data_IF_450618853016
#
_entry.id   IF_450618853016
#
_cell.length_a   1.000
_cell.length_b   1.000
_cell.length_c   1.000
_cell.angle_alpha   90.00
_cell.angle_beta   90.00
_cell.angle_gamma   90.00
#
_symmetry.space_group_name_H-M   'P 1'
#
loop_
_entity.id
_entity.type
_entity.pdbx_description
1 polymer ?
#
# COMPACT_ATOMS: atom_id res chain seq x y z
N UNK A 1 13.45 -39.75 1.62
CA UNK A 1 12.27 -38.61 2.22
C UNK A 1 10.20 -39.14 1.29
N UNK A 2 9.57 -39.63 1.91
CA UNK A 2 8.46 -39.82 1.54
C UNK A 2 7.97 -38.87 0.81
N UNK A 3 7.01 -39.04 -0.32
CA UNK A 3 5.98 -37.75 -1.48
C UNK A 3 5.82 -37.27 -0.58
N UNK A 4 4.76 -37.51 0.49
CA UNK A 4 3.97 -36.97 1.70
C UNK A 4 4.93 -35.70 2.01
N UNK A 5 6.36 -36.44 2.91
CA UNK A 5 6.54 -35.53 3.34
C UNK A 5 7.88 -34.53 2.56
N UNK A 6 7.84 -34.44 1.49
CA UNK A 6 8.23 -33.19 0.86
C UNK A 6 7.41 -32.44 0.44
N UNK A 7 5.73 -33.01 -0.09
CA UNK A 7 4.78 -32.10 -0.21
C UNK A 7 4.13 -31.20 0.89
N UNK A 8 4.71 -31.83 2.24
CA UNK A 8 4.53 -30.96 3.99
C UNK A 8 5.58 -29.96 3.66
N UNK A 9 6.76 -30.07 3.17
CA UNK A 9 7.63 -29.24 3.43
C UNK A 9 7.70 -27.69 2.36
N UNK A 10 7.04 -28.28 1.15
CA UNK A 10 6.79 -27.54 0.21
C UNK A 10 5.84 -26.41 0.37
N UNK A 11 4.25 -27.24 1.04
CA UNK A 11 3.75 -26.49 2.07
C UNK A 11 4.08 -25.42 3.25
N UNK A 12 4.51 -25.92 4.18
CA UNK A 12 5.35 -24.77 4.67
C UNK A 12 6.63 -23.83 4.21
N UNK A 13 7.27 -23.96 3.23
CA UNK A 13 7.52 -23.07 2.64
C UNK A 13 6.71 -21.89 1.89
N UNK A 14 5.83 -22.08 1.18
CA UNK A 14 4.93 -21.62 0.39
C UNK A 14 4.18 -20.52 1.62
N UNK A 15 3.70 -21.49 2.97
CA UNK A 15 2.80 -20.69 3.70
C UNK A 15 4.01 -19.44 4.35
N UNK A 16 5.07 -19.91 5.04
CA UNK A 16 6.13 -18.17 5.34
C UNK A 16 6.21 -17.85 3.95
N UNK A 17 6.56 -18.11 2.91
CA UNK A 17 6.44 -16.90 1.69
C UNK A 17 5.33 -16.17 1.72
N UNK A 18 4.02 -16.67 1.90
CA UNK A 18 3.06 -15.54 2.09
C UNK A 18 2.46 -14.81 2.94
N UNK A 19 3.26 -15.59 4.78
CA UNK A 19 3.14 -14.62 5.96
C UNK A 19 3.87 -13.66 5.76
N UNK A 20 5.17 -13.61 5.51
CA UNK A 20 6.28 -13.06 5.70
C UNK A 20 6.42 -11.68 4.27
N UNK A 21 5.77 -12.01 3.44
CA UNK A 21 5.24 -11.52 2.19
C UNK A 21 6.85 -10.67 1.49
N UNK A 22 7.65 -10.91 1.36
CA UNK A 22 9.43 -10.29 1.53
C UNK A 22 9.39 -9.92 0.15
N UNK A 23 8.52 -9.86 -1.55
CA UNK A 23 8.65 -8.98 -2.06
C UNK A 23 7.77 -7.13 -1.71
N UNK A 24 7.29 -7.66 -0.71
CA UNK A 24 6.76 -5.79 -0.11
C UNK A 24 7.71 -5.21 0.50
N UNK A 25 8.11 -4.72 -0.75
CA UNK A 25 9.00 -3.97 -0.26
C UNK A 25 8.71 -2.46 0.06
N UNK A 26 9.80 -1.24 0.47
CA UNK A 26 9.12 0.28 0.60
C UNK A 26 8.78 0.42 -0.84
N UNK A 27 9.76 0.42 -2.03
CA UNK A 27 9.48 0.66 -2.96
C UNK A 27 8.20 0.18 -4.05
N UNK A 28 8.15 -1.61 -3.62
CA UNK A 28 7.06 -1.53 -4.43
C UNK A 28 5.50 -1.47 -3.71
N UNK A 29 5.55 -1.19 -2.21
CA UNK A 29 4.67 -0.35 -1.35
C UNK A 29 4.15 1.10 -2.04
N UNK A 30 5.11 1.46 -1.92
CA UNK A 30 4.85 3.05 -2.79
C UNK A 30 4.32 3.01 -3.87
N UNK A 31 4.71 1.85 -5.28
CA UNK A 31 4.19 1.88 -6.26
C UNK A 31 3.08 1.29 -5.97
N UNK A 32 2.45 0.43 -5.58
CA UNK A 32 1.12 -0.46 -5.66
C UNK A 32 0.29 0.54 -5.03
N UNK A 33 0.73 1.91 -4.22
CA UNK A 33 -0.29 2.52 -3.41
C UNK A 33 -0.66 3.65 -4.22
N UNK A 34 0.77 4.26 -5.21
CA UNK A 34 0.44 5.35 -6.02
C UNK A 34 -0.91 4.89 -6.98
N UNK A 35 -0.32 3.79 -7.91
CA UNK A 35 -1.71 2.71 -8.79
C UNK A 35 -3.05 2.39 -8.56
N UNK A 36 -3.19 2.42 -7.01
CA UNK A 36 -4.06 2.64 -6.28
C UNK A 36 -4.73 3.52 -6.43
N UNK A 37 -4.47 4.75 -6.04
CA UNK A 37 -4.71 5.66 -5.81
C UNK A 37 -4.95 6.09 -7.03
N UNK A 38 -4.25 6.49 -8.02
CA UNK A 38 -4.73 6.97 -10.03
C UNK A 38 -5.78 6.48 -9.90
N UNK A 39 -6.01 4.81 -9.95
CA UNK A 39 -6.65 3.85 -10.84
C UNK A 39 -8.32 4.26 -10.30
N UNK A 40 -7.98 4.83 -8.60
CA UNK A 40 -9.43 4.96 -7.74
C UNK A 40 -10.13 6.68 -8.59
N UNK A 41 -9.09 7.48 -8.68
CA UNK A 41 -9.58 8.54 -9.09
C UNK A 41 -9.28 9.41 -10.74
N UNK A 42 -9.19 8.03 -11.03
CA UNK A 42 -9.03 8.32 -12.83
C UNK A 42 -10.63 9.23 -13.40
N UNK A 43 -11.26 8.69 -12.87
CA UNK A 43 -12.67 9.78 -13.19
C UNK A 43 -12.98 11.12 -12.55
N UNK A 44 -12.00 11.27 -11.54
CA UNK A 44 -12.25 12.86 -11.17
C UNK A 44 -11.39 13.83 -11.25
N UNK A 45 -11.94 15.35 -11.50
CA UNK A 45 -11.57 16.05 -11.81
C UNK A 45 -10.87 16.93 -10.70
N UNK A 46 -11.13 16.83 -9.52
CA UNK A 46 -10.96 17.26 -8.45
C UNK A 46 -10.56 15.91 -7.61
N UNK A 47 -9.11 15.04 -7.54
CA UNK A 47 -8.83 13.89 -7.19
C UNK A 47 -7.90 13.86 -5.93
N UNK A 48 -7.55 12.69 -5.69
CA UNK A 48 -5.77 12.93 -4.67
C UNK A 48 -5.36 12.51 -5.31
N UNK A 49 -4.01 12.50 -4.77
CA UNK A 49 -2.70 12.03 -5.63
C UNK A 49 -1.72 12.24 -4.61
N UNK A 50 -0.57 10.92 -5.11
CA UNK A 50 0.88 11.33 -3.92
C UNK A 50 2.09 11.99 -4.93
N UNK A 51 1.17 12.59 -5.94
CA UNK A 51 2.60 13.28 -6.71
C UNK A 51 2.41 14.95 -5.94
N UNK A 52 3.00 14.51 -5.07
CA UNK A 52 3.24 16.39 -4.34
C UNK A 52 4.43 16.17 -3.57
N UNK A 53 5.52 17.41 -3.65
CA UNK A 53 7.04 16.95 -3.08
C UNK A 53 6.60 16.70 -1.49
N UNK A 54 7.32 16.06 -1.31
CA UNK A 54 7.29 15.12 -0.44
C UNK A 54 6.27 13.57 0.02
N UNK A 55 5.31 13.74 -0.41
CA UNK A 55 4.30 12.97 -0.67
C UNK A 55 4.66 11.18 -0.90
N UNK A 56 3.97 10.42 -0.74
CA UNK A 56 3.74 8.86 -0.96
C UNK A 56 3.90 8.05 0.76
N UNK A 57 4.54 6.80 0.34
CA UNK A 57 4.93 6.29 1.68
C UNK A 57 5.78 6.73 3.14
N UNK A 58 5.53 7.15 3.84
CA UNK A 58 6.08 7.20 5.51
C UNK A 58 6.73 6.74 6.26
N UNK A 59 5.75 5.65 6.32
CA UNK A 59 6.76 4.47 7.04
C UNK A 59 5.85 2.87 6.61
N UNK A 60 6.49 2.29 7.12
CA UNK A 60 6.46 0.72 6.50
C UNK A 60 6.39 -0.13 7.74
N UNK A 61 4.96 -1.02 8.08
CA UNK A 61 5.24 -1.74 9.11
C UNK A 61 4.89 -3.05 8.74
N UNK A 62 5.49 -4.09 8.60
CA UNK A 62 5.32 -5.37 8.13
C UNK A 62 4.27 -6.34 9.54
N UNK A 63 3.37 -7.14 8.73
CA UNK A 63 2.29 -7.97 9.52
C UNK A 63 2.14 -8.39 8.72
N UNK A 64 1.31 -9.76 9.20
CA UNK A 64 1.11 -11.23 9.05
C UNK A 64 0.19 -10.62 7.84
N UNK A 65 0.48 -11.48 6.60
CA UNK A 65 0.16 -11.44 5.59
C UNK A 65 0.07 -10.12 4.76
N UNK A 66 0.99 -9.66 4.90
CA UNK A 66 1.08 -7.97 4.21
C UNK A 66 1.67 -6.67 4.93
N UNK A 67 1.80 -5.26 4.89
CA UNK A 67 2.12 -4.41 5.18
C UNK A 67 1.32 -3.56 5.58
N UNK A 68 1.28 -2.84 6.65
CA UNK A 68 0.57 -1.80 7.03
C UNK A 68 1.86 -0.26 6.52
N UNK A 69 1.06 0.63 5.83
CA UNK A 69 1.49 1.70 5.15
C UNK A 69 0.89 2.83 6.10
N UNK A 70 1.90 4.34 6.43
CA UNK A 70 1.32 5.32 6.59
C UNK A 70 1.52 5.97 5.37
N UNK A 71 1.15 6.62 4.57
CA UNK A 71 1.09 7.43 3.27
C UNK A 71 0.50 9.20 3.63
N UNK A 72 1.35 9.74 2.78
CA UNK A 72 0.86 11.43 2.33
C UNK A 72 0.17 11.27 1.60
N UNK A 73 -0.20 11.90 1.00
CA UNK A 73 -0.97 12.16 -0.30
C UNK A 73 -1.53 13.63 -0.08
N UNK A 74 -2.32 14.30 -1.59
CA UNK A 74 -2.63 15.60 -1.33
C UNK A 74 -4.04 15.36 -2.36
N UNK A 75 -4.94 16.10 -1.96
CA UNK A 75 -6.45 16.34 -2.57
C UNK A 75 -6.47 17.83 -3.12
N UNK A 76 -7.00 17.99 -4.58
CA UNK A 76 -7.58 19.04 -4.73
C UNK A 76 -6.55 19.52 -6.27
N UNK A 77 -7.27 20.61 -7.10
CA UNK A 77 -6.52 21.38 -7.99
C UNK A 77 -5.33 22.31 -7.29
N UNK A 78 -4.57 21.70 -6.27
CA UNK A 78 -3.37 22.66 -5.24
C UNK A 78 -2.51 23.58 -6.26
N UNK A 79 -2.99 24.71 -6.00
CA UNK A 79 -1.63 25.19 -6.88
C UNK A 79 -0.62 25.41 -5.75
N UNK A 80 0.84 25.30 -5.94
CA UNK A 80 1.94 24.81 -5.37
C UNK A 80 1.79 24.16 -4.15
N UNK A 81 3.09 22.80 -3.98
CA UNK A 81 3.20 22.35 -3.35
C UNK A 81 2.93 22.59 -1.81
N UNK A 82 2.42 22.82 -1.09
CA UNK A 82 2.08 23.63 0.54
C UNK A 82 1.74 22.56 0.93
N UNK A 83 2.61 22.21 2.08
CA UNK A 83 2.67 21.56 2.80
C UNK A 83 1.15 21.19 3.89
N UNK A 84 0.79 22.00 4.24
CA UNK A 84 -0.73 22.27 4.64
C UNK A 84 -1.64 22.08 3.88
N UNK A 85 -1.85 21.36 2.71
CA UNK A 85 -2.91 20.50 2.08
C UNK A 85 -2.09 19.01 2.09
N UNK A 86 -1.28 18.87 2.78
CA UNK A 86 -1.01 17.24 2.94
C UNK A 86 -1.56 16.45 4.24
N UNK A 87 -1.93 15.84 3.41
CA UNK A 87 -3.07 14.28 4.21
C UNK A 87 -2.36 13.60 4.62
N UNK A 88 -2.61 12.66 5.85
CA UNK A 88 -2.04 11.34 6.02
C UNK A 88 -3.16 10.52 6.10
N UNK A 89 -2.67 9.23 5.53
CA UNK A 89 -3.70 8.08 5.68
C UNK A 89 -3.03 6.41 6.24
N UNK A 90 -3.68 6.03 6.61
CA UNK A 90 -3.14 4.17 6.36
C UNK A 90 -3.61 3.15 5.77
N UNK A 91 -2.52 3.02 4.78
CA UNK A 91 -3.44 1.88 4.22
C UNK A 91 -2.94 0.35 4.22
N UNK A 92 -3.46 -1.09 4.73
CA UNK A 92 -2.83 -2.14 4.48
C UNK A 92 -2.64 -2.68 3.03
N UNK A 93 -1.69 -3.32 2.70
CA UNK A 93 -1.25 -3.47 1.74
C UNK A 93 -1.35 -5.67 1.67
N UNK A 94 -2.32 -5.55 1.29
CA UNK A 94 -2.29 -7.50 1.30
C UNK A 94 -0.76 -8.05 0.27
N UNK A 95 -0.67 -9.46 1.09
CA UNK A 95 0.59 -10.30 0.07
C UNK A 95 0.05 -9.94 -1.46
N UNK A 96 -1.18 -10.35 -1.56
CA UNK A 96 -2.06 -10.06 -3.08
C UNK A 96 -1.61 -8.89 -3.93
N UNK A 97 -1.02 -7.89 -2.84
CA UNK A 97 -0.72 -6.61 -3.63
C UNK A 97 -2.10 -5.86 -3.71
N UNK A 98 -3.11 -5.95 -3.28
CA UNK A 98 -4.29 -5.12 -2.44
C UNK A 98 -4.39 -3.85 -1.84
N UNK A 99 -4.81 -2.90 -1.85
CA UNK A 99 -4.58 -1.82 -1.15
C UNK A 99 -6.22 -1.51 -0.27
N UNK A 100 -5.78 -1.49 0.99
CA UNK A 100 -7.22 -1.35 1.53
C UNK A 100 -6.91 -0.12 3.10
N UNK A 101 -7.83 0.47 2.81
CA UNK A 101 -7.93 1.77 3.29
C UNK A 101 -7.97 1.04 5.17
N UNK A 102 -7.52 1.89 5.86
CA UNK A 102 -7.46 1.39 7.44
C UNK A 102 -7.29 2.21 8.32
N UNK A 103 -7.85 2.43 9.83
CA UNK A 103 -8.30 3.69 10.04
C UNK A 103 -9.34 4.90 10.41
N UNK A 104 -8.91 6.19 11.36
CA UNK A 104 -10.16 6.78 10.39
C UNK A 104 -9.94 7.99 9.63
N UNK A 105 -9.09 8.53 9.51
CA UNK A 105 -8.45 9.68 8.23
C UNK A 105 -9.23 8.38 6.94
N UNK A 106 -9.30 8.77 5.82
CA UNK A 106 -9.91 7.92 4.67
C UNK A 106 -9.04 8.87 3.10
N UNK A 107 -8.82 8.75 1.89
CA UNK A 107 -8.62 9.27 0.92
C UNK A 107 -9.98 9.00 0.83
N UNK A 108 -10.74 10.12 0.09
CA UNK A 108 -11.86 10.17 -0.37
C UNK A 108 -12.17 9.60 -2.02
N UNK A 109 -13.19 8.59 -1.79
CA UNK A 109 -13.10 7.87 -3.16
C UNK A 109 -12.55 6.80 -3.54
N UNK A 110 -11.79 6.12 -2.65
CA UNK A 110 -10.93 5.15 -2.61
C UNK A 110 -11.24 3.92 -1.61
#
# INVERSE_FOLDING_TARGET
>A
MNKLSMLAVLALVILFFIISSPWLTPSTINSIVASAIESSQEDMVDGCGMDCNGCGVKKVEKVAFGSIAKIEFACGLIPEDLPEYHEEARVFISFLGTVHQVGEKRIPNF
#
